data_IF_240821085931
#
_entry.id   IF_240821085931
#
_cell.length_a   1.000
_cell.length_b   1.000
_cell.length_c   1.000
_cell.angle_alpha   90.00
_cell.angle_beta   90.00
_cell.angle_gamma   90.00
#
_symmetry.space_group_name_H-M   'P 1'
#
loop_
_entity.id
_entity.type
_entity.pdbx_description
1 polymer ?
#
# COMPACT_ATOMS: atom_id res chain seq x y z
N UNK A 1 -0.09 -6.43 -7.35
CA UNK A 1 -1.85 -5.95 -6.23
C UNK A 1 -2.64 -4.57 -7.25
N UNK A 2 -3.74 -4.38 -7.01
CA UNK A 2 -4.40 -3.01 -7.57
C UNK A 2 -4.28 -2.76 -5.86
N UNK A 3 -4.92 -1.25 -6.20
CA UNK A 3 -5.15 -1.13 -4.90
C UNK A 3 -6.14 -0.97 -4.30
N UNK A 4 -7.10 -1.44 -5.14
CA UNK A 4 -8.24 -2.13 -4.20
C UNK A 4 -8.09 -3.66 -3.37
N UNK A 5 -7.41 -4.05 -4.00
CA UNK A 5 -6.76 -5.79 -3.45
C UNK A 5 -5.77 -5.26 -2.34
N UNK A 6 -5.31 -4.41 -2.31
CA UNK A 6 -4.45 -3.85 -1.29
C UNK A 6 -4.84 -3.60 -0.12
N UNK A 7 -5.70 -2.89 -0.49
CA UNK A 7 -6.97 -2.26 0.72
C UNK A 7 -7.93 -3.24 1.63
N UNK A 8 -8.72 -4.25 0.74
CA UNK A 8 -8.87 -5.72 1.09
C UNK A 8 -7.90 -6.25 2.12
N UNK A 9 -6.69 -6.57 1.50
CA UNK A 9 -6.11 -7.44 2.40
C UNK A 9 -5.62 -6.71 3.28
N UNK A 10 -5.50 -5.27 3.65
CA UNK A 10 -5.47 -4.61 4.86
C UNK A 10 -6.66 -4.29 5.88
N UNK A 11 -7.72 -5.05 5.49
CA UNK A 11 -9.00 -5.25 6.59
C UNK A 11 -10.02 -4.41 5.95
N UNK A 12 -9.73 -3.66 5.19
CA UNK A 12 -11.16 -2.67 4.31
C UNK A 12 -10.95 -1.18 4.39
N UNK A 13 -9.23 -1.05 4.78
CA UNK A 13 -8.68 0.21 4.74
C UNK A 13 -9.24 1.71 3.82
N UNK A 14 -9.87 2.62 3.62
CA UNK A 14 -10.12 3.04 2.75
C UNK A 14 -9.26 4.42 1.96
N UNK A 15 -9.89 4.24 0.68
CA UNK A 15 -8.62 4.86 -0.12
C UNK A 15 -7.75 6.17 0.04
N UNK A 16 -8.93 6.72 0.78
CA UNK A 16 -8.34 8.01 1.25
C UNK A 16 -7.45 8.21 2.42
N UNK A 17 -7.62 6.91 3.22
CA UNK A 17 -6.10 6.84 4.46
C UNK A 17 -4.96 6.18 3.27
N UNK A 18 -5.26 5.39 2.88
CA UNK A 18 -3.75 4.73 2.06
C UNK A 18 -3.42 5.68 1.23
N UNK A 19 -4.06 6.71 0.14
CA UNK A 19 -3.30 8.10 -0.38
C UNK A 19 -2.67 8.96 0.63
N UNK A 20 -3.32 8.75 1.86
CA UNK A 20 -2.42 10.14 3.00
C UNK A 20 -1.57 9.56 3.44
N UNK A 21 -1.65 8.03 3.59
CA UNK A 21 -0.09 7.49 3.87
C UNK A 21 1.49 7.09 3.06
N UNK A 22 0.52 7.49 1.71
CA UNK A 22 1.42 7.87 0.79
C UNK A 22 1.96 9.20 0.35
N UNK A 23 1.08 10.36 0.97
CA UNK A 23 1.79 11.43 0.93
C UNK A 23 2.76 11.53 2.32
N UNK A 24 2.77 10.95 2.87
CA UNK A 24 3.19 11.27 4.48
C UNK A 24 4.86 10.21 4.14
N UNK A 25 5.27 9.37 2.96
CA UNK A 25 6.12 8.55 3.04
C UNK A 25 5.90 7.17 3.77
N UNK A 26 5.28 6.50 4.18
CA UNK A 26 4.68 5.38 5.59
C UNK A 26 4.06 4.46 5.12
N UNK A 27 3.33 4.38 3.44
CA UNK A 27 2.90 3.81 2.90
C UNK A 27 3.44 2.41 2.31
N UNK A 28 2.81 1.68 1.79
CA UNK A 28 3.92 0.24 0.80
C UNK A 28 4.59 0.89 -0.04
N UNK A 29 5.26 0.46 -0.71
CA UNK A 29 6.35 0.66 -2.25
C UNK A 29 5.19 0.74 -3.15
N UNK A 30 4.83 1.75 -3.83
CA UNK A 30 3.54 1.56 -4.99
C UNK A 30 3.98 2.28 -6.92
N UNK A 31 3.88 1.91 -7.45
CA UNK A 31 4.31 2.65 -8.66
C UNK A 31 3.46 2.43 -9.14
N UNK A 32 3.82 3.52 -10.47
CA UNK A 32 2.72 3.69 -11.18
C UNK A 32 2.44 3.44 -12.68
N UNK A 33 1.14 2.85 -13.40
CA UNK A 33 1.04 2.73 -14.87
C UNK A 33 0.80 3.55 -15.62
N UNK A 34 1.41 3.54 -16.67
CA UNK A 34 1.42 4.50 -17.99
C UNK A 34 -0.29 4.92 -17.90
N UNK A 35 -1.35 4.32 -17.44
CA UNK A 35 -2.98 5.11 -17.41
C UNK A 35 -2.64 5.81 -15.86
N UNK A 36 -1.78 5.99 -15.09
CA UNK A 36 -1.96 6.61 -13.86
C UNK A 36 -2.78 5.54 -13.18
N UNK A 37 -2.80 4.79 -12.97
CA UNK A 37 -3.23 3.57 -11.69
C UNK A 37 -2.33 3.06 -11.03
N UNK A 38 -2.44 2.71 -9.76
CA UNK A 38 -0.81 2.57 -9.25
C UNK A 38 -1.32 1.35 -8.95
N UNK A 39 0.15 0.54 -8.57
CA UNK A 39 0.39 -1.13 -8.38
C UNK A 39 1.70 -0.96 -7.37
N UNK A 40 1.15 -2.77 -6.62
CA UNK A 40 1.66 -2.24 -5.18
C UNK A 40 2.48 -3.80 -5.98
N UNK A 41 3.56 -4.59 -5.45
CA UNK A 41 3.98 -5.67 -5.62
C UNK A 41 3.88 -6.29 -4.23
N UNK A 42 2.88 -7.36 -4.46
CA UNK A 42 2.83 -8.61 -2.76
C UNK A 42 4.26 -8.55 -2.29
N UNK A 43 5.20 -9.21 -2.70
CA UNK A 43 6.34 -8.98 -2.07
C UNK A 43 6.69 -7.34 -1.15
N UNK A 44 6.38 -6.41 -1.96
CA UNK A 44 6.50 -5.14 -0.90
C UNK A 44 5.63 -4.73 0.22
N UNK A 45 4.22 -5.41 0.12
CA UNK A 45 3.69 -4.94 0.78
C UNK A 45 4.06 -5.79 2.08
N UNK A 46 3.85 -7.31 2.12
CA UNK A 46 4.70 -8.18 2.92
C UNK A 46 5.91 -7.74 3.49
N UNK A 47 6.85 -6.78 3.00
CA UNK A 47 7.93 -6.22 3.75
C UNK A 47 7.42 -5.10 4.56
N UNK A 48 6.13 -4.53 3.66
CA UNK A 48 5.78 -3.29 4.60
C UNK A 48 5.55 -3.47 5.92
N UNK A 49 4.13 -5.09 5.76
CA UNK A 49 3.82 -5.16 6.89
C UNK A 49 4.69 -5.86 8.01
N UNK A 50 5.82 -6.21 7.58
CA UNK A 50 6.82 -6.68 8.46
C UNK A 50 7.95 -5.86 9.07
N UNK A 51 7.68 -4.79 8.55
CA UNK A 51 8.51 -3.46 9.07
C UNK A 51 7.67 -2.86 9.87
N UNK A 52 6.43 -2.75 9.99
CA UNK A 52 5.36 -2.49 10.47
C UNK A 52 5.03 -3.08 11.92
N UNK A 53 5.05 -4.49 11.97
CA UNK A 53 5.60 -5.38 13.17
C UNK A 53 6.39 -5.62 13.96
N UNK A 54 7.36 -5.45 12.71
CA UNK A 54 8.92 -4.95 13.83
C UNK A 54 8.95 -3.72 14.80
N UNK A 55 7.98 -2.37 14.12
CA UNK A 55 8.65 -1.55 14.83
C UNK A 55 7.35 -1.56 16.17
N UNK A 56 6.55 -2.18 16.32
CA UNK A 56 5.35 -2.35 16.95
C UNK A 56 6.02 -2.84 18.44
#
# INVERSE_FOLDING_TARGET
>A
MTVRQVLSELGGVSRRTFYRWRELGHGPAAFKLPNGELRVWRSDLSTWLRELEAAA
#
